data_IF_678048609678
#
_entry.id   IF_678048609678
#
_cell.length_a   1.000
_cell.length_b   1.000
_cell.length_c   1.000
_cell.angle_alpha   90.00
_cell.angle_beta   90.00
_cell.angle_gamma   90.00
#
_symmetry.space_group_name_H-M   'P 1'
#
loop_
_entity.id
_entity.type
_entity.pdbx_description
1 polymer ?
#
# COMPACT_ATOMS: atom_id res chain seq x y z
N UNK A 1 -26.96 -19.95 -6.38
CA UNK A 1 -26.29 -18.35 -6.19
C UNK A 1 -24.88 -19.29 -7.25
N UNK A 2 -25.40 -18.66 -8.38
CA UNK A 2 -23.75 -18.72 -9.66
C UNK A 2 -22.47 -18.11 -9.32
N UNK A 3 -22.10 -19.02 -9.53
CA UNK A 3 -20.39 -19.05 -9.33
C UNK A 3 -19.70 -17.43 -10.15
N UNK A 4 -20.21 -17.21 -11.45
CA UNK A 4 -19.95 -16.37 -11.88
C UNK A 4 -20.54 -15.00 -11.02
N UNK A 5 -21.71 -14.87 -10.18
CA UNK A 5 -22.12 -13.37 -9.89
C UNK A 5 -20.78 -13.21 -8.69
N UNK A 6 -20.34 -14.05 -8.29
CA UNK A 6 -19.56 -14.26 -7.21
C UNK A 6 -17.91 -13.29 -7.40
N UNK A 7 -17.44 -13.97 -8.29
CA UNK A 7 -16.37 -13.40 -9.59
C UNK A 7 -16.15 -12.28 -9.70
N UNK A 8 -17.67 -11.98 -10.24
CA UNK A 8 -17.80 -10.10 -10.35
C UNK A 8 -17.99 -9.61 -9.01
N UNK A 9 -18.29 -10.11 -8.44
CA UNK A 9 -18.31 -9.32 -7.00
C UNK A 9 -17.03 -9.12 -6.42
N UNK A 10 -16.27 -10.46 -6.60
CA UNK A 10 -14.97 -10.08 -6.05
C UNK A 10 -13.82 -8.91 -7.00
N UNK A 11 -14.08 -8.99 -8.21
CA UNK A 11 -13.24 -8.29 -9.13
C UNK A 11 -13.61 -6.60 -8.80
N UNK A 12 -14.92 -6.87 -8.66
CA UNK A 12 -15.04 -5.48 -8.26
C UNK A 12 -14.96 -4.84 -7.03
N UNK A 13 -15.11 -6.04 -6.00
CA UNK A 13 -14.38 -5.14 -4.61
C UNK A 13 -12.68 -5.19 -4.91
N UNK A 14 -12.05 -5.84 -6.03
CA UNK A 14 -10.86 -6.04 -6.14
C UNK A 14 -9.95 -4.43 -6.42
N UNK A 15 -10.90 -3.82 -7.74
CA UNK A 15 -10.67 -2.63 -8.53
C UNK A 15 -10.71 -1.49 -7.37
N UNK A 16 -12.14 -1.27 -6.61
CA UNK A 16 -12.16 -0.29 -5.70
C UNK A 16 -11.52 -0.13 -4.43
N UNK A 17 -11.04 -1.67 -3.91
CA UNK A 17 -9.67 -1.72 -2.96
C UNK A 17 -8.35 -1.02 -3.45
N UNK A 18 -7.98 -1.41 -4.86
CA UNK A 18 -7.16 -1.14 -5.52
C UNK A 18 -6.93 0.62 -5.76
N UNK A 19 -8.14 1.17 -5.95
CA UNK A 19 -8.35 2.83 -6.33
C UNK A 19 -8.67 3.52 -5.12
N UNK A 20 -9.25 2.66 -3.90
CA UNK A 20 -9.14 3.72 -2.20
C UNK A 20 -7.68 3.32 -1.61
N UNK A 21 -6.91 2.36 -1.91
CA UNK A 21 -5.41 2.55 -1.79
C UNK A 21 -4.52 3.56 -2.42
N UNK A 22 -4.55 3.53 -3.91
CA UNK A 22 -3.72 4.23 -4.67
C UNK A 22 -4.31 5.97 -4.18
N UNK A 23 -5.59 5.75 -3.98
CA UNK A 23 -5.81 7.49 -3.75
C UNK A 23 -5.04 8.19 -2.29
N UNK A 24 -5.22 7.31 -1.41
CA UNK A 24 -4.67 7.91 -0.17
C UNK A 24 -2.93 7.43 -0.20
N UNK A 25 -2.81 6.70 -0.76
CA UNK A 25 -0.90 6.89 -1.43
C UNK A 25 -0.60 8.24 -2.12
N UNK A 26 -1.90 8.72 -3.16
CA UNK A 26 -1.89 9.84 -3.53
C UNK A 26 -1.47 11.04 -3.19
N UNK A 27 -2.47 10.75 -1.78
CA UNK A 27 -2.62 11.87 -1.07
C UNK A 27 -1.71 12.35 -0.06
N UNK A 28 -0.96 11.17 0.31
CA UNK A 28 0.14 11.50 1.03
C UNK A 28 1.45 11.93 -0.20
N UNK A 29 1.44 11.76 -0.79
CA UNK A 29 2.57 11.94 -2.15
C UNK A 29 1.98 13.50 -2.21
N UNK A 30 1.03 13.81 -2.31
CA UNK A 30 0.43 15.90 -2.93
C UNK A 30 1.10 16.60 -1.32
N UNK A 31 1.16 15.51 0.22
CA UNK A 31 1.49 16.24 0.98
C UNK A 31 3.38 16.49 0.73
N UNK A 32 3.90 15.92 0.52
CA UNK A 32 5.20 16.04 0.27
C UNK A 32 5.10 16.98 -0.70
N UNK A 33 5.56 18.31 -0.16
CA UNK A 33 5.77 19.55 -1.27
C UNK A 33 7.04 19.83 -1.66
N UNK A 34 8.42 19.05 -0.72
CA UNK A 34 9.65 19.16 -0.97
C UNK A 34 10.61 18.05 -1.64
N UNK A 35 9.57 17.63 -2.73
CA UNK A 35 10.08 16.52 -3.59
C UNK A 35 10.46 16.81 -4.97
N UNK A 36 11.30 16.85 -5.36
CA UNK A 36 12.57 17.40 -6.15
C UNK A 36 11.67 16.37 -7.82
N UNK A 37 11.80 17.26 -9.20
CA UNK A 37 11.18 16.65 -10.20
C UNK A 37 10.91 15.64 -10.69
N UNK A 38 12.52 14.41 -9.95
CA UNK A 38 13.07 13.43 -10.22
C UNK A 38 12.39 12.72 -9.47
N UNK A 39 12.05 13.12 -8.17
CA UNK A 39 11.65 12.02 -6.93
C UNK A 39 10.46 12.07 -6.97
N UNK A 40 9.35 13.06 -7.77
CA UNK A 40 7.98 13.03 -8.10
C UNK A 40 7.95 12.13 -9.03
N UNK A 41 8.68 11.79 -9.94
CA UNK A 41 8.60 10.31 -11.37
C UNK A 41 8.46 9.10 -10.65
N UNK A 42 9.44 9.35 -9.99
CA UNK A 42 9.85 8.02 -9.08
C UNK A 42 8.51 7.50 -8.40
N UNK A 43 8.27 8.11 -7.45
CA UNK A 43 7.26 8.05 -6.67
C UNK A 43 5.99 7.82 -7.41
N UNK A 44 5.25 8.40 -8.13
CA UNK A 44 4.59 8.10 -9.37
C UNK A 44 4.50 6.99 -9.86
N UNK A 45 5.95 6.74 -10.59
CA UNK A 45 6.03 5.27 -10.86
C UNK A 45 6.06 4.36 -10.03
N UNK A 46 6.22 4.24 -8.62
CA UNK A 46 5.85 3.32 -7.71
C UNK A 46 4.62 3.25 -7.15
N UNK A 47 3.80 4.59 -7.20
CA UNK A 47 2.25 4.41 -7.30
C UNK A 47 1.81 3.49 -7.85
N UNK A 48 1.92 3.40 -9.60
CA UNK A 48 1.32 2.95 -10.16
C UNK A 48 1.81 1.26 -10.44
N UNK A 49 3.00 0.93 -10.08
CA UNK A 49 3.82 -0.26 -9.95
C UNK A 49 3.13 -0.87 -8.36
N UNK A 50 3.03 -0.44 -7.42
CA UNK A 50 2.58 -0.66 -6.04
C UNK A 50 0.43 -0.97 -5.72
N UNK A 51 -0.10 -0.13 -7.25
CA UNK A 51 -1.41 -0.03 -7.23
C UNK A 51 -1.44 -1.56 -8.09
N UNK A 52 -0.64 -1.73 -9.35
CA UNK A 52 -0.88 -2.98 -10.33
C UNK A 52 -0.49 -4.21 -9.25
N UNK A 53 0.73 -4.15 -8.91
CA UNK A 53 0.91 -5.28 -7.93
C UNK A 53 0.26 -5.67 -6.04
N UNK A 54 -0.80 -4.59 -5.69
CA UNK A 54 -0.92 -4.56 -4.74
C UNK A 54 -1.43 -6.02 -4.11
N UNK A 55 -1.96 -6.87 -4.52
CA UNK A 55 -1.69 -8.31 -4.30
C UNK A 55 -0.97 -9.07 -3.77
N UNK A 56 0.59 -8.20 -4.37
CA UNK A 56 1.29 -8.22 -3.69
C UNK A 56 1.98 -7.93 -2.92
N UNK A 57 1.81 -6.64 -3.17
CA UNK A 57 2.83 -5.68 -2.33
C UNK A 57 2.03 -5.30 -0.74
N UNK A 58 0.59 -5.85 -0.20
CA UNK A 58 -0.02 -5.90 0.49
C UNK A 58 0.42 -7.02 1.88
N UNK A 59 1.04 -7.73 1.38
CA UNK A 59 1.33 -8.95 2.53
C UNK A 59 3.09 -8.67 2.32
N UNK A 60 3.54 -8.16 1.59
CA UNK A 60 5.12 -7.61 1.75
C UNK A 60 5.22 -5.89 2.76
N UNK A 61 4.55 -5.67 2.71
CA UNK A 61 4.24 -4.20 3.69
C UNK A 61 3.70 -4.83 5.02
N UNK A 62 2.93 -5.38 5.06
CA UNK A 62 2.28 -5.96 6.22
C UNK A 62 3.27 -7.03 6.99
N UNK A 63 3.97 -7.95 6.09
CA UNK A 63 5.40 -8.47 7.12
C UNK A 63 6.76 -7.51 7.57
N UNK A 64 6.72 -6.32 6.72
CA UNK A 64 7.51 -5.41 6.91
C UNK A 64 7.12 -4.83 8.31
N UNK A 65 5.90 -4.21 8.53
CA UNK A 65 5.13 -4.15 9.59
C UNK A 65 5.38 -4.62 10.43
N UNK A 66 5.06 -5.73 10.64
CA UNK A 66 5.65 -6.57 11.65
C UNK A 66 6.72 -7.33 12.37
N UNK A 67 7.33 -7.36 11.01
CA UNK A 67 8.60 -7.12 11.46
C UNK A 67 9.75 -5.86 12.31
N UNK A 68 9.05 -5.05 11.76
CA UNK A 68 9.18 -3.64 12.38
C UNK A 68 8.57 -3.88 13.87
N UNK A 69 7.04 -3.87 14.07
CA UNK A 69 6.64 -4.00 14.87
C UNK A 69 7.49 -4.65 16.62
N UNK A 70 7.93 -6.20 15.71
CA UNK A 70 8.03 -7.50 16.70
C UNK A 70 9.83 -7.16 16.60
N UNK A 71 10.08 -6.35 16.23
CA UNK A 71 11.97 -5.86 16.77
C UNK A 71 11.83 -6.15 17.92
N UNK A 72 12.61 -6.56 18.71
CA UNK A 72 12.75 -6.94 20.20
C UNK A 72 13.82 -5.42 20.35
N UNK A 73 14.40 -4.51 19.77
CA UNK A 73 14.93 -3.53 20.49
C UNK A 73 13.68 -2.57 20.64
N UNK A 74 12.63 -2.48 20.24
CA UNK A 74 11.85 -1.61 20.39
C UNK A 74 11.35 -1.87 21.56
N UNK A 75 10.85 -2.90 22.51
CA UNK A 75 10.25 -2.99 23.77
C UNK A 75 11.27 -2.77 24.58
N UNK A 76 12.52 -2.75 24.43
CA UNK A 76 13.44 -1.87 25.64
C UNK A 76 14.03 -0.16 25.53
N UNK A 77 13.20 0.12 24.55
CA UNK A 77 13.14 1.94 24.46
C UNK A 77 11.72 2.14 24.96
N UNK A 78 11.01 1.38 25.01
CA UNK A 78 9.68 1.90 25.71
C UNK A 78 9.30 1.38 27.22
N UNK A 79 10.33 0.98 27.42
CA UNK A 79 10.40 0.74 29.17
C UNK A 79 11.72 1.58 29.62
N UNK A 80 12.50 1.85 29.39
CA UNK A 80 13.27 3.41 29.68
C UNK A 80 13.13 4.81 29.73
#
# INVERSE_FOLDING_TARGET
MSTTTLSWLGFAWYVIAGFMLSKTWYIYFQGDKDLNKHDLIISLLALVVTTLLWPITLPFTYLELVRKHNHPARDLFEKT
#
